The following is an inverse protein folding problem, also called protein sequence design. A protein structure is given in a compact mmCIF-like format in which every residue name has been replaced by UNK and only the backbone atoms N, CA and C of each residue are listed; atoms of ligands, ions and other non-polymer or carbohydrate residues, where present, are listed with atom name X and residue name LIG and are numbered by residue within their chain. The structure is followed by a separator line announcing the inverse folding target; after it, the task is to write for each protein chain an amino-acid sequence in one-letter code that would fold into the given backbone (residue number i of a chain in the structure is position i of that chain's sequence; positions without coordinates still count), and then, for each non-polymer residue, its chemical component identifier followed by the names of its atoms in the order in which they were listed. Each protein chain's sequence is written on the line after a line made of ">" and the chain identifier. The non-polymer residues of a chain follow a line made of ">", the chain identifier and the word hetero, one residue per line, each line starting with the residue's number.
data_IF_440501138747
#
_entry.id   IF_440501138747
#
_cell.length_a   1.000
_cell.length_b   1.000
_cell.length_c   1.000
_cell.angle_alpha   90.00
_cell.angle_beta   90.00
_cell.angle_gamma   90.00
#
_symmetry.space_group_name_H-M   'P 1'
#
loop_
_entity.id
_entity.type
_entity.pdbx_description
1 polymer ?
#
# COMPACT_ATOMS: atom_id res chain seq x y z
N UNK A 1 16.85 0.72 -15.97
CA UNK A 1 16.27 1.81 -15.79
C UNK A 1 14.84 0.97 -15.61
N UNK A 2 14.47 0.99 -14.58
CA UNK A 2 13.03 0.21 -14.25
C UNK A 2 12.23 1.37 -14.47
N UNK A 3 11.00 1.14 -15.32
CA UNK A 3 9.52 2.00 -15.51
C UNK A 3 9.20 2.21 -13.93
N UNK A 4 9.09 3.35 -14.11
CA UNK A 4 9.07 3.79 -12.39
C UNK A 4 7.11 3.38 -12.25
N UNK A 5 7.00 2.25 -11.77
CA UNK A 5 5.92 2.11 -11.49
C UNK A 5 6.05 2.62 -9.79
N UNK A 6 5.72 3.60 -9.45
CA UNK A 6 4.95 4.46 -8.34
C UNK A 6 4.71 3.38 -7.43
N UNK A 7 5.37 2.83 -6.43
CA UNK A 7 5.09 2.44 -5.09
C UNK A 7 3.78 2.80 -4.71
N UNK A 8 3.29 4.10 -4.12
CA UNK A 8 1.56 4.19 -4.51
C UNK A 8 0.83 3.36 -5.13
N UNK A 9 1.07 3.17 -6.62
CA UNK A 9 0.44 2.83 -7.40
C UNK A 9 0.03 1.24 -7.25
N UNK A 10 1.35 0.57 -6.91
CA UNK A 10 1.34 -1.14 -6.70
C UNK A 10 0.96 -1.45 -5.50
N UNK A 11 1.12 -0.69 -4.18
CA UNK A 11 0.50 -0.99 -2.81
C UNK A 11 -0.70 -0.48 -3.03
N UNK A 12 -1.38 0.41 -3.82
CA UNK A 12 -3.12 0.79 -3.20
C UNK A 12 -3.34 -1.08 -4.22
N UNK A 13 -2.90 -1.36 -5.21
CA UNK A 13 -3.29 -2.40 -5.88
C UNK A 13 -3.24 -3.80 -4.64
N UNK A 14 -1.94 -3.94 -4.32
CA UNK A 14 -1.95 -4.63 -2.65
C UNK A 14 -2.83 -4.61 -1.83
N UNK A 15 -3.32 -3.31 -1.43
CA UNK A 15 -4.35 -3.02 -0.42
C UNK A 15 -5.25 -3.59 -1.08
N UNK A 16 -5.99 -3.31 -1.87
CA UNK A 16 -7.11 -4.03 -2.79
C UNK A 16 -6.99 -5.10 -3.09
N UNK A 17 -5.97 -6.59 -3.38
CA UNK A 17 -5.98 -7.44 -2.87
C UNK A 17 -6.04 -8.33 -1.88
N UNK A 18 -5.72 -7.67 -0.64
CA UNK A 18 -5.72 -7.55 0.91
C UNK A 18 -7.15 -7.37 1.60
N UNK A 19 -7.81 -6.73 1.37
CA UNK A 19 -8.85 -6.11 1.25
C UNK A 19 -10.08 -7.30 1.06
N UNK A 20 -10.00 -7.78 -0.36
CA UNK A 20 -11.11 -8.35 -0.94
C UNK A 20 -10.62 -10.05 -0.26
N UNK A 21 -9.66 -9.90 0.30
CA UNK A 21 -9.17 -11.49 0.94
C UNK A 21 -10.06 -11.58 2.66
N UNK A 22 -9.91 -9.91 3.11
CA UNK A 22 -10.33 -9.92 4.38
C UNK A 22 -8.99 -10.05 5.28
N UNK A 23 -7.67 -9.65 4.36
CA UNK A 23 -6.81 -9.59 5.21
C UNK A 23 -6.22 -8.76 6.05
N UNK A 24 -6.51 -8.38 7.45
CA UNK A 24 -5.82 -7.41 7.99
C UNK A 24 -4.63 -7.35 8.67
N UNK A 25 -4.11 -8.30 9.21
CA UNK A 25 -2.71 -9.19 9.77
C UNK A 25 -1.88 -8.98 8.63
N UNK A 26 -0.72 -8.51 8.90
CA UNK A 26 0.05 -8.91 7.33
C UNK A 26 1.67 -8.33 7.60
N UNK A 27 2.85 -8.93 7.22
CA UNK A 27 3.76 -8.96 6.92
C UNK A 27 4.08 -8.49 5.59
N UNK A 28 4.60 -7.94 4.83
CA UNK A 28 4.61 -7.71 3.14
C UNK A 28 5.88 -7.04 2.80
N UNK A 29 7.04 -8.02 2.05
CA UNK A 29 8.28 -7.81 1.80
C UNK A 29 8.42 -7.44 0.91
N UNK A 30 9.42 -6.63 0.28
CA UNK A 30 9.69 -6.22 -1.07
C UNK A 30 11.30 -6.03 -1.26
N UNK A 31 11.17 -7.67 -2.37
CA UNK A 31 12.62 -7.70 -3.09
C UNK A 31 12.57 -7.72 -4.48
N UNK A 32 13.44 -6.90 -5.16
CA UNK A 32 13.56 -6.45 -6.41
C UNK A 32 12.01 -5.91 -6.80
N UNK A 33 11.27 -6.83 -7.50
CA UNK A 33 10.11 -6.32 -8.46
C UNK A 33 9.14 -7.46 -7.95
N UNK A 34 9.20 -8.26 -6.99
CA UNK A 34 8.54 -9.21 -5.72
C UNK A 34 8.19 -8.95 -4.60
N UNK A 35 6.42 -9.24 -4.55
CA UNK A 35 6.16 -8.92 -2.67
C UNK A 35 5.52 -10.08 -2.64
N UNK A 36 6.25 -10.67 -1.23
CA UNK A 36 5.95 -11.41 -0.72
C UNK A 36 5.35 -10.99 0.59
N UNK A 37 3.91 -11.61 0.63
CA UNK A 37 3.14 -11.08 1.86
C UNK A 37 2.91 -12.30 3.15
N UNK A 38 3.49 -12.33 4.13
CA UNK A 38 2.97 -13.75 5.25
C UNK A 38 1.44 -12.50 5.28
N UNK A 39 0.93 -13.77 6.25
CA UNK A 39 -0.45 -13.38 6.78
C UNK A 39 -1.09 -14.41 7.34
N UNK A 40 -2.22 -14.33 8.25
CA UNK A 40 -2.80 -15.61 8.45
C UNK A 40 -3.38 -16.45 7.41
N UNK A 41 -4.21 -17.66 7.28
CA UNK A 41 -4.68 -18.32 6.46
C UNK A 41 -6.13 -17.68 6.34
N UNK A 42 -6.41 -17.42 6.03
CA UNK A 42 -8.11 -16.59 5.75
C UNK A 42 -8.64 -17.72 5.60
N UNK A 43 -8.63 -19.42 5.16
CA UNK A 43 -9.38 -20.20 5.62
C UNK A 43 -9.54 -20.53 7.03
N UNK A 44 -10.94 -20.91 7.42
CA UNK A 44 -11.01 -22.02 8.93
C UNK A 44 -10.12 -22.93 9.02
N UNK A 45 -9.69 -23.24 9.43
CA UNK A 45 -9.26 -22.82 11.49
C UNK A 45 -8.52 -21.64 11.72
N UNK A 46 -7.58 -21.44 10.88
CA UNK A 46 -7.00 -19.95 10.84
C UNK A 46 -5.75 -20.44 11.72
N UNK A 47 -5.24 -21.66 11.54
CA UNK A 47 -4.15 -22.29 12.17
C UNK A 47 -2.64 -21.66 11.45
N UNK A 48 -2.43 -21.49 10.58
CA UNK A 48 -1.30 -21.40 9.57
C UNK A 48 -0.92 -20.01 8.92
N UNK A 49 -0.07 -19.57 8.84
CA UNK A 49 0.43 -18.37 7.79
C UNK A 49 0.53 -18.70 6.95
N UNK A 50 -0.24 -18.28 5.73
CA UNK A 50 0.32 -18.75 3.96
C UNK A 50 1.17 -17.21 3.85
N UNK A 51 1.49 -17.94 2.89
CA UNK A 51 2.59 -16.64 2.00
C UNK A 51 2.17 -16.78 0.72
N UNK A 52 2.03 -15.42 0.05
CA UNK A 52 1.58 -14.89 -1.23
C UNK A 52 2.53 -14.10 -1.78
N UNK A 53 2.75 -14.80 -3.11
CA UNK A 53 3.84 -14.07 -4.04
C UNK A 53 3.12 -13.16 -5.32
N UNK A 54 3.63 -11.85 -5.07
CA UNK A 54 2.84 -11.03 -6.27
C UNK A 54 3.93 -10.53 -7.07
N UNK A 55 4.25 -10.22 -8.49
CA UNK A 55 5.09 -10.18 -9.19
C UNK A 55 4.36 -8.91 -9.88
N UNK A 56 5.16 -7.46 -10.26
CA UNK A 56 4.83 -6.76 -10.80
C UNK A 56 3.55 -6.77 -12.10
N UNK A 57 3.68 -7.95 -12.67
CA UNK A 57 2.81 -8.45 -13.61
C UNK A 57 1.62 -8.73 -13.25
N UNK A 58 1.19 -9.85 -11.99
CA UNK A 58 -0.01 -9.97 -11.41
C UNK A 58 -0.26 -8.53 -10.79
N UNK A 59 0.46 -7.96 -10.40
CA UNK A 59 -0.35 -6.31 -10.10
C UNK A 59 -0.72 -5.54 -11.11
N UNK A 60 -0.22 -5.55 -12.07
CA UNK A 60 -0.32 -4.92 -13.57
C UNK A 60 -1.74 -5.22 -13.90
N UNK A 61 -2.28 -6.90 -14.21
CA UNK A 61 -3.25 -7.35 -14.44
C UNK A 61 -4.02 -6.95 -13.31
N UNK A 62 -4.15 -7.22 -11.98
CA UNK A 62 -4.67 -7.05 -10.94
C UNK A 62 -5.21 -5.43 -10.67
N UNK A 63 -4.31 -4.22 -11.14
CA UNK A 63 -5.17 -2.96 -11.06
C UNK A 63 -5.58 -3.10 -12.77
N UNK A 64 -5.16 -3.52 -14.10
CA UNK A 64 -6.15 -3.16 -15.22
C UNK A 64 -7.25 -3.57 -14.73
N UNK A 65 -8.10 -5.07 -14.25
CA UNK A 65 -8.91 -5.48 -13.85
C UNK A 65 -9.70 -5.07 -13.10
N UNK A 66 -9.11 -4.30 -12.18
CA UNK A 66 -9.86 -2.73 -11.03
C UNK A 66 -10.48 -1.98 -11.66
N UNK A 67 -9.92 -1.24 -12.90
CA UNK A 67 -9.66 -0.06 -13.47
C UNK A 67 -11.35 -0.89 -14.16
N UNK A 68 -11.61 -1.69 -14.96
CA UNK A 68 -12.36 -2.14 -15.71
C UNK A 68 -13.66 -2.46 -15.56
N UNK A 69 -13.47 -2.57 -13.65
CA UNK A 69 -14.80 -2.88 -12.84
C UNK A 69 -14.95 -1.38 -12.28
N UNK A 70 -14.17 -0.48 -12.30
CA UNK A 70 -14.50 0.90 -11.86
C UNK A 70 -15.40 1.33 -13.09
N UNK A 71 -15.60 1.62 -14.19
CA UNK A 71 -16.02 2.21 -14.84
C UNK A 71 -18.12 2.61 -14.97
N UNK A 72 -18.36 1.51 -14.03
CA UNK A 72 -19.82 1.87 -13.13
C UNK A 72 -20.15 2.45 -12.20
N UNK A 73 -19.41 3.01 -10.78
CA UNK A 73 -19.91 2.95 -10.41
C UNK A 73 -19.02 4.43 -9.23
N UNK A 74 -19.24 5.30 -8.97
CA UNK A 74 -18.94 6.41 -8.25
C UNK A 74 -19.15 5.81 -6.83
N UNK A 75 -17.51 5.59 -6.60
CA UNK A 75 -17.39 5.60 -4.68
C UNK A 75 -16.51 6.58 -4.18
N UNK A 76 -17.12 6.65 -3.06
CA UNK A 76 -16.39 7.71 -2.07
C UNK A 76 -14.86 7.22 -1.62
N UNK A 77 -13.87 7.66 -1.87
CA UNK A 77 -12.56 7.33 -1.32
C UNK A 77 -12.86 6.97 0.53
N UNK A 78 -12.65 5.69 0.51
CA UNK A 78 -12.18 5.47 1.62
C UNK A 78 -10.94 5.55 1.86
N UNK A 79 -10.34 6.45 2.94
CA UNK A 79 -9.31 7.04 3.54
C UNK A 79 -8.35 6.13 4.44
N UNK A 80 -9.77 5.05 5.54
CA UNK A 80 -9.25 4.20 5.93
C UNK A 80 -8.84 2.82 5.85
N UNK A 81 -9.83 2.96 4.10
CA UNK A 81 -9.15 1.64 3.80
C UNK A 81 -7.60 1.45 3.57
N UNK A 82 -7.28 -0.32 3.73
CA UNK A 82 -6.30 -0.64 3.47
C UNK A 82 -5.54 0.01 1.88
N UNK A 83 -6.15 0.17 0.88
CA UNK A 83 -5.70 0.93 -0.13
C UNK A 83 -4.81 1.53 -0.43
N UNK A 84 -5.32 2.70 0.22
CA UNK A 84 -5.33 4.51 0.71
C UNK A 84 -4.44 4.00 1.49
N UNK A 85 -4.13 3.46 3.00
CA UNK A 85 -3.01 3.41 4.02
C UNK A 85 -1.98 2.89 3.05
N UNK A 86 -1.82 2.06 2.16
CA UNK A 86 -0.70 1.53 1.51
C UNK A 86 -0.24 2.38 0.52
N UNK A 87 -1.46 2.88 -0.07
CA UNK A 87 -0.86 3.94 -0.89
C UNK A 87 0.08 5.11 -0.74
N UNK A 88 -0.31 5.52 0.63
CA UNK A 88 0.27 6.65 1.53
C UNK A 88 1.66 6.83 1.62
N UNK A 89 1.99 4.95 2.26
CA UNK A 89 3.29 4.79 2.40
C UNK A 89 4.23 4.46 1.09
N UNK A 90 3.65 3.82 0.46
CA UNK A 90 4.42 3.77 -1.30
C UNK A 90 4.51 4.99 -1.21
N UNK A 91 3.99 6.21 -1.33
CA UNK A 91 4.15 8.17 -1.54
C UNK A 91 5.28 8.74 -0.77
N UNK A 92 5.27 8.34 0.58
CA UNK A 92 6.09 8.45 1.37
C UNK A 92 7.79 7.46 1.36
N UNK A 93 7.79 6.64 0.70
CA UNK A 93 9.08 6.06 0.12
C UNK A 93 9.27 6.93 -1.32
N UNK A 94 8.29 7.04 -1.48
CA UNK A 94 8.69 7.74 -3.23
C UNK A 94 9.29 9.07 -2.95
N UNK A 95 8.68 9.75 -2.32
CA UNK A 95 9.27 10.97 -1.53
C UNK A 95 10.41 11.41 -0.83
N UNK A 96 10.87 10.44 -0.37
CA UNK A 96 12.36 9.85 0.31
C UNK A 96 13.24 9.50 -0.63
N UNK A 97 12.37 9.23 -2.08
CA UNK A 97 13.49 8.38 -2.71
C UNK A 97 14.07 7.37 -2.46
N UNK A 98 13.28 6.82 -1.42
CA UNK A 98 13.69 5.32 -0.92
C UNK A 98 13.52 4.22 -1.85
N UNK A 99 13.77 2.69 -1.51
CA UNK A 99 13.83 1.37 -2.20
C UNK A 99 12.83 0.59 -0.79
N UNK A 100 11.89 0.37 -0.70
CA UNK A 100 10.91 0.05 -0.20
C UNK A 100 11.24 -1.77 0.09
N UNK A 101 11.55 -1.77 1.56
CA UNK A 101 12.05 -3.61 2.30
C UNK A 101 10.63 -3.83 2.70
N UNK A 102 10.14 -3.20 3.36
CA UNK A 102 9.01 -4.15 4.07
C UNK A 102 7.88 -3.28 4.46
N UNK A 103 6.49 -3.46 5.01
CA UNK A 103 5.91 -3.27 5.78
C UNK A 103 4.73 -4.03 6.64
N UNK A 104 5.12 -4.09 7.75
CA UNK A 104 4.39 -4.93 8.71
C UNK A 104 3.58 -4.28 9.78
N UNK A 105 2.09 -4.70 10.23
CA UNK A 105 1.18 -4.34 10.92
C UNK A 105 1.28 -5.35 11.96
N UNK A 106 1.57 -7.09 11.98
CA UNK A 106 1.47 -8.37 12.81
C UNK A 106 2.43 -8.49 13.74
N UNK A 107 3.26 -7.61 13.74
CA UNK A 107 4.49 -7.35 14.98
C UNK A 107 3.77 -6.68 16.21
N UNK A 108 3.10 -5.76 15.86
CA UNK A 108 2.67 -4.69 16.80
C UNK A 108 1.58 -5.65 18.12
N UNK A 109 2.43 -5.70 18.91
CA UNK A 109 1.36 -6.51 20.12
C UNK A 109 -0.07 -5.57 20.57
N UNK A 110 0.29 -4.69 20.43
CA UNK A 110 -0.74 -3.72 20.44
C UNK A 110 -1.62 -3.11 20.28
N UNK A 111 -2.78 -2.82 20.27
CA UNK A 111 -4.39 -2.21 19.98
C UNK A 111 -4.18 -0.61 19.49
N UNK A 112 -2.66 -0.32 18.92
CA UNK A 112 -2.28 1.03 18.95
C UNK A 112 -2.58 1.14 17.55
N UNK A 113 -2.90 0.26 16.64
CA UNK A 113 -2.64 0.39 15.08
C UNK A 113 -1.21 0.68 14.14
N UNK A 114 -0.58 0.35 14.89
CA UNK A 114 0.52 0.59 14.46
C UNK A 114 1.13 -0.23 12.82
N UNK A 115 1.67 0.76 12.32
CA UNK A 115 2.65 -0.20 10.55
C UNK A 115 4.16 0.37 11.04
N UNK A 116 4.42 -0.33 10.86
CA UNK A 116 6.25 -0.83 10.45
C UNK A 116 6.32 -0.53 9.38
N UNK A 117 7.49 0.74 8.58
CA UNK A 117 7.69 0.84 7.49
C UNK A 117 8.93 0.76 7.72
N UNK A 118 9.75 0.17 6.48
CA UNK A 118 10.91 0.21 5.97
C UNK A 118 11.26 -0.17 4.64
N UNK A 119 12.66 1.00 4.18
CA UNK A 119 13.28 1.17 3.56
C UNK A 119 14.34 1.70 3.24
N UNK A 120 15.07 1.74 2.26
CA UNK A 120 16.67 1.81 1.83
C UNK A 120 16.69 3.23 1.43
N UNK A 121 17.37 4.14 1.34
CA UNK A 121 18.02 5.56 0.80
C UNK A 121 18.99 5.35 -0.10
N UNK A 122 18.82 6.07 -0.99
CA UNK A 122 20.13 5.85 -1.97
C UNK A 122 21.03 6.05 -1.84
N UNK A 123 21.74 6.59 -0.63
CA UNK A 123 23.06 6.77 0.52
C UNK A 123 22.86 5.17 0.95
N UNK A 124 22.17 4.27 0.91
CA UNK A 124 22.15 2.62 0.98
C UNK A 124 21.39 2.46 2.90
N UNK A 125 21.24 4.06 2.98
CA UNK A 125 21.00 3.72 4.67
C UNK A 125 19.75 2.90 4.78
N UNK A 126 19.30 2.13 5.41
CA UNK A 126 18.38 1.29 6.31
C UNK A 126 17.48 2.36 6.90
N UNK A 127 16.48 2.29 6.83
CA UNK A 127 15.43 3.24 7.90
C UNK A 127 14.43 2.64 8.06
N UNK A 128 13.67 2.27 9.54
CA UNK A 128 12.93 1.53 9.96
C UNK A 128 11.68 2.78 10.68
N UNK A 129 10.63 3.09 9.86
CA UNK A 129 9.14 3.85 11.03
C UNK A 129 8.64 3.05 11.24
N UNK A 130 7.84 3.79 12.72
CA UNK A 130 6.61 3.21 12.76
C UNK A 130 5.85 4.45 13.24
N UNK A 131 4.36 4.26 12.40
CA UNK A 131 3.60 4.99 11.82
C UNK A 131 2.17 4.52 12.87
N UNK A 132 1.70 5.29 13.51
CA UNK A 132 -0.12 5.02 14.02
C UNK A 132 -0.98 5.26 12.68
N UNK A 133 -1.87 4.50 12.22
CA UNK A 133 -2.72 3.96 11.00
C UNK A 133 -3.09 5.44 10.85
N UNK A 134 -4.02 6.19 11.70
CA UNK A 134 -4.72 7.33 11.66
C UNK A 134 -3.87 8.59 11.50
N UNK A 135 -2.35 8.63 11.79
CA UNK A 135 -1.21 9.25 11.29
C UNK A 135 -1.38 9.20 9.39
N UNK A 136 -1.33 7.96 9.28
CA UNK A 136 -1.20 7.45 7.82
C UNK A 136 -2.66 8.00 7.27
N UNK A 137 -3.77 7.98 7.66
CA UNK A 137 -4.80 8.28 6.89
C UNK A 137 -5.07 9.49 7.19
N UNK A 138 -4.39 10.61 8.21
CA UNK A 138 -4.46 11.91 7.29
C UNK A 138 -3.75 12.29 6.56
N UNK A 139 -2.50 11.72 6.12
CA UNK A 139 -1.75 11.90 5.29
C UNK A 139 -2.26 11.36 3.72
N UNK A 140 -3.19 10.19 3.76
CA UNK A 140 -3.95 10.17 2.68
C UNK A 140 -4.65 11.23 2.11
N UNK A 141 -5.49 11.71 2.89
CA UNK A 141 -6.41 12.38 2.77
C UNK A 141 -5.68 14.07 2.39
N UNK A 142 -4.79 14.30 2.95
CA UNK A 142 -3.59 15.41 2.27
C UNK A 142 -3.19 15.33 1.36
N UNK A 143 -2.95 14.05 0.60
CA UNK A 143 -2.30 13.82 -0.71
C UNK A 143 -3.60 13.74 -1.65
N UNK A 144 -4.51 13.45 -1.38
CA UNK A 144 -6.07 13.62 -2.13
C UNK A 144 -6.33 15.45 -2.23
N UNK A 145 -6.55 15.65 -1.40
CA UNK A 145 -6.92 17.60 -1.21
C UNK A 145 -5.94 18.01 -2.14
N UNK A 146 -4.45 17.95 -1.87
CA UNK A 146 -3.56 17.98 -2.76
C UNK A 146 -3.76 18.17 -4.82
N UNK A 147 -4.12 16.29 -5.18
CA UNK A 147 -4.55 16.25 -5.98
C UNK A 147 -5.60 16.81 -6.23
N UNK A 148 -6.78 17.18 -6.17
CA UNK A 148 -7.79 17.59 -6.20
C UNK A 148 -7.80 19.02 -6.51
N UNK A 149 -7.02 19.88 -5.88
CA UNK A 149 -6.83 21.10 -6.49
C UNK A 149 -6.15 21.42 -7.32
N UNK A 150 -5.34 20.49 -7.83
CA UNK A 150 -4.29 20.38 -8.84
C UNK A 150 -4.99 20.04 -10.05
N UNK A 151 -6.65 19.07 -10.17
CA UNK A 151 -7.20 18.58 -11.22
C UNK A 151 -8.08 20.19 -11.36
N UNK A 152 -8.23 20.77 -10.22
CA UNK A 152 -9.23 21.92 -10.76
C UNK A 152 -8.52 23.25 -11.21
N UNK A 153 -7.40 23.28 -11.06
CA UNK A 153 -6.52 24.14 -11.75
C UNK A 153 -6.03 23.91 -13.15
N UNK A 154 -6.20 22.76 -13.58
CA UNK A 154 -5.79 22.03 -14.87
C UNK A 154 -6.90 22.00 -15.81
N UNK A 155 -8.46 22.21 -15.10
CA UNK A 155 -9.25 21.92 -15.28
C UNK A 155 -10.12 23.89 -15.95
N UNK A 156 -9.23 24.67 -15.28
CA UNK A 156 -9.48 26.28 -15.36
C UNK A 156 -8.55 26.78 -15.90
N UNK A 157 -8.05 26.12 -16.93
CA UNK A 157 -6.89 26.84 -17.71
C UNK A 157 -7.55 26.76 -19.32
#
# INVERSE_FOLDING_TARGET
>A
MQPRNAYSRVLRTVGQALEKRHIDLFDLRCYQDEYFLQCGDPTPPHLSLVELRYTLADLDDLDLNARDNRAGSFKFVNFEGLPEILRALGHRVEKRDGRLLRICNSESSSSDGLIQLEYQTREGERHTEELHMASVEDYAMRMYKERTRMSDLRSSS
#
